data_IF_900482769927
#
_entry.id   IF_900482769927
#
_cell.length_a   1.000
_cell.length_b   1.000
_cell.length_c   1.000
_cell.angle_alpha   90.00
_cell.angle_beta   90.00
_cell.angle_gamma   90.00
#
_symmetry.space_group_name_H-M   'P 1'
#
loop_
_entity.id
_entity.type
_entity.pdbx_description
1 polymer ?
#
# COMPACT_ATOMS: atom_id res chain seq x y z
N UNK A 1 -18.77 -20.20 -18.54
CA UNK A 1 -17.72 -20.39 -18.16
C UNK A 1 -18.07 -20.75 -16.30
N UNK A 2 -16.94 -21.88 -15.68
CA UNK A 2 -17.24 -22.43 -14.29
C UNK A 2 -16.86 -21.55 -13.55
N UNK A 3 -17.65 -21.52 -12.65
CA UNK A 3 -17.05 -20.66 -10.78
C UNK A 3 -15.80 -21.02 -10.89
N UNK A 4 -15.21 -22.34 -10.52
CA UNK A 4 -14.27 -22.62 -10.29
C UNK A 4 -12.85 -22.31 -11.28
N UNK A 5 -12.84 -21.68 -12.44
CA UNK A 5 -12.30 -21.94 -13.38
C UNK A 5 -11.96 -20.27 -13.17
N UNK A 6 -13.09 -19.25 -13.09
CA UNK A 6 -12.93 -18.29 -12.40
C UNK A 6 -11.98 -17.83 -11.27
N UNK A 7 -12.37 -18.19 -10.05
CA UNK A 7 -11.73 -18.77 -8.45
C UNK A 7 -10.14 -18.90 -8.85
N UNK A 8 -10.38 -19.94 -9.95
CA UNK A 8 -8.44 -20.17 -9.60
C UNK A 8 -7.57 -19.05 -11.24
N UNK A 9 -8.22 -18.29 -11.75
CA UNK A 9 -7.77 -17.23 -12.47
C UNK A 9 -7.77 -16.44 -11.50
N UNK A 10 -8.79 -15.82 -10.67
CA UNK A 10 -8.39 -14.97 -9.62
C UNK A 10 -7.34 -15.42 -8.67
N UNK A 11 -6.87 -16.30 -7.98
CA UNK A 11 -6.23 -16.48 -7.18
C UNK A 11 -4.04 -16.28 -8.05
N UNK A 12 -4.49 -17.00 -9.11
CA UNK A 12 -2.96 -16.59 -10.25
C UNK A 12 -3.09 -15.46 -10.45
N UNK A 13 -3.91 -14.05 -10.64
CA UNK A 13 -3.46 -12.93 -10.85
C UNK A 13 -3.31 -12.11 -9.61
N UNK A 14 -3.99 -12.72 -8.49
CA UNK A 14 -3.45 -12.20 -7.30
C UNK A 14 -1.68 -12.55 -6.52
N UNK A 15 -1.42 -13.85 -6.78
CA UNK A 15 -0.06 -14.50 -6.90
C UNK A 15 0.74 -13.59 -7.94
N UNK A 16 0.33 -13.48 -9.05
CA UNK A 16 1.38 -12.66 -9.95
C UNK A 16 1.46 -11.26 -9.83
N UNK A 17 0.23 -10.61 -9.35
CA UNK A 17 0.48 -9.08 -8.56
C UNK A 17 1.39 -8.95 -7.21
N UNK A 18 1.26 -10.10 -6.73
CA UNK A 18 2.10 -10.00 -5.31
C UNK A 18 3.46 -10.34 -5.87
N UNK A 19 3.96 -11.22 -6.75
CA UNK A 19 5.25 -11.79 -6.97
C UNK A 19 6.19 -10.29 -7.82
N UNK A 20 5.48 -9.87 -8.56
CA UNK A 20 5.91 -8.20 -9.03
C UNK A 20 5.84 -7.16 -8.33
N UNK A 21 4.76 -7.26 -7.10
CA UNK A 21 5.00 -5.56 -6.25
C UNK A 21 6.46 -6.28 -4.99
N UNK A 22 6.62 -7.53 -4.78
CA UNK A 22 7.77 -7.89 -4.58
C UNK A 22 9.24 -7.63 -4.76
N UNK A 23 8.94 -6.81 -5.81
CA UNK A 23 10.30 -6.38 -6.51
C UNK A 23 10.53 -5.13 -6.49
N UNK A 24 9.19 -4.13 -6.46
CA UNK A 24 9.28 -3.12 -6.28
C UNK A 24 9.90 -2.24 -4.85
N UNK A 25 10.52 -1.20 -5.00
CA UNK A 25 11.49 -0.27 -3.65
C UNK A 25 10.66 -0.12 -2.46
N UNK A 26 11.52 -0.08 -1.52
CA UNK A 26 10.76 0.15 -0.06
C UNK A 26 10.29 1.48 -0.17
N UNK A 27 10.73 2.55 -0.74
CA UNK A 27 10.14 3.63 -1.25
C UNK A 27 9.00 2.90 -2.54
N UNK A 28 7.43 3.94 -2.85
CA UNK A 28 7.19 3.74 -3.94
C UNK A 28 7.96 4.35 -4.91
N UNK A 29 7.48 3.90 -6.29
CA UNK A 29 8.64 4.20 -6.74
C UNK A 29 8.28 5.51 -7.47
N UNK A 30 9.06 6.56 -8.18
CA UNK A 30 8.64 8.06 -8.69
C UNK A 30 8.42 8.82 -7.06
N UNK A 31 8.49 8.35 -6.49
CA UNK A 31 7.87 9.02 -4.78
C UNK A 31 9.73 9.51 -4.60
N UNK A 32 10.03 11.09 -4.75
CA UNK A 32 11.41 10.97 -4.31
C UNK A 32 11.33 11.74 -2.71
N UNK A 33 12.37 11.64 -1.82
CA UNK A 33 12.48 12.14 -0.80
C UNK A 33 12.14 13.30 -0.96
N UNK A 34 11.23 14.38 0.18
CA UNK A 34 10.55 15.84 0.49
C UNK A 34 10.74 15.88 1.85
N UNK A 35 10.74 17.21 1.64
CA UNK A 35 10.69 17.91 3.10
C UNK A 35 9.46 18.19 3.29
N UNK A 36 8.33 18.46 2.26
CA UNK A 36 6.71 18.01 2.35
C UNK A 36 6.37 17.12 3.02
N UNK A 37 6.75 15.78 2.99
CA UNK A 37 6.46 15.03 3.63
C UNK A 37 7.44 14.35 4.68
N UNK A 38 7.93 14.84 5.42
CA UNK A 38 9.31 13.94 6.43
C UNK A 38 8.57 12.70 7.06
N UNK A 39 9.50 11.84 7.24
CA UNK A 39 9.44 10.24 7.83
C UNK A 39 10.22 9.02 7.17
N UNK A 40 9.62 7.98 6.84
CA UNK A 40 10.73 6.81 6.75
C UNK A 40 9.37 5.79 5.83
N UNK A 41 9.51 5.52 4.46
CA UNK A 41 8.77 4.60 3.75
C UNK A 41 9.42 3.43 3.86
N UNK A 42 8.47 2.43 4.12
CA UNK A 42 8.56 0.78 4.38
C UNK A 42 7.53 0.41 3.31
N UNK A 43 7.98 -1.07 2.69
CA UNK A 43 6.90 -1.24 2.00
C UNK A 43 6.40 -2.62 3.39
N UNK A 44 5.29 -2.89 3.84
CA UNK A 44 4.84 -3.56 4.55
C UNK A 44 4.40 -5.43 3.91
N UNK A 45 3.65 -4.69 2.63
CA UNK A 45 2.90 -6.02 1.86
C UNK A 45 3.38 -5.79 -0.04
N UNK A 46 3.54 -6.59 -0.22
CA UNK A 46 3.90 -8.28 -0.13
C UNK A 46 5.37 -8.44 0.71
N UNK A 47 5.09 -8.93 1.95
CA UNK A 47 6.32 -9.36 2.85
C UNK A 47 7.28 -10.80 1.86
N UNK A 48 7.92 -11.38 2.93
CA UNK A 48 8.34 -12.48 2.43
C UNK A 48 7.64 -13.83 2.44
N UNK A 49 7.65 -14.68 1.68
CA UNK A 49 6.74 -15.57 1.54
C UNK A 49 6.66 -16.97 3.45
N UNK A 50 7.87 -16.65 3.70
CA UNK A 50 7.94 -17.33 4.89
C UNK A 50 8.04 -16.60 5.94
N UNK A 51 7.62 -15.29 5.87
CA UNK A 51 6.98 -14.93 7.12
C UNK A 51 5.57 -14.66 7.30
N UNK A 52 5.15 -15.17 8.31
CA UNK A 52 3.68 -15.04 8.66
C UNK A 52 3.28 -13.60 9.16
N UNK A 53 3.89 -13.05 9.87
CA UNK A 53 3.48 -11.82 10.12
C UNK A 53 3.68 -10.43 9.30
N UNK A 54 2.73 -10.18 8.42
CA UNK A 54 2.83 -9.04 7.76
C UNK A 54 1.78 -7.77 8.43
N UNK A 55 2.13 -6.35 8.12
CA UNK A 55 1.67 -5.44 8.87
C UNK A 55 0.31 -5.44 7.93
N UNK A 56 -0.98 -4.96 8.68
CA UNK A 56 -2.28 -5.05 8.70
C UNK A 56 -3.30 -3.63 8.78
N UNK A 57 -4.14 -3.35 7.92
CA UNK A 57 -5.29 -2.23 8.46
C UNK A 57 -6.57 -3.21 8.86
N UNK A 58 -6.83 -2.45 9.80
CA UNK A 58 -8.91 -2.58 10.19
C UNK A 58 -9.01 -1.83 11.24
N UNK A 59 -10.02 -1.39 11.39
CA UNK A 59 -10.90 -0.76 11.96
C UNK A 59 -10.89 -0.22 13.36
N UNK A 60 -10.84 0.57 14.22
CA UNK A 60 -10.42 1.37 15.25
C UNK A 60 -11.36 0.44 15.79
N UNK A 61 -11.73 -0.67 17.43
CA UNK A 61 -12.89 -0.85 18.19
C UNK A 61 -12.94 -2.35 17.56
N UNK A 62 -12.31 -3.13 16.14
CA UNK A 62 -12.38 -4.31 16.25
C UNK A 62 -11.35 -4.85 15.94
N UNK A 63 -10.89 -6.25 16.01
CA UNK A 63 -10.01 -7.13 16.05
C UNK A 63 -10.31 -8.47 14.47
N UNK A 64 -11.47 -8.21 14.41
CA UNK A 64 -12.49 -8.96 13.26
C UNK A 64 -12.31 -9.18 12.19
N UNK A 65 -12.01 -7.98 12.02
CA UNK A 65 -11.47 -7.72 10.46
C UNK A 65 -10.70 -7.07 10.06
N UNK A 66 -9.28 -7.92 9.22
CA UNK A 66 -8.52 -7.02 8.49
C UNK A 66 -8.22 -6.94 7.63
N UNK A 67 -7.98 -5.88 6.93
CA UNK A 67 -7.91 -5.52 5.66
C UNK A 67 -6.03 -5.93 5.09
N UNK A 68 -6.25 -6.97 4.05
CA UNK A 68 -5.17 -7.01 3.56
C UNK A 68 -5.02 -6.73 2.11
N UNK A 69 -4.30 -5.41 1.82
CA UNK A 69 -4.16 -5.05 0.58
C UNK A 69 -2.89 -6.37 -0.08
N UNK A 70 -2.84 -6.17 -1.64
CA UNK A 70 -2.27 -6.72 -2.30
C UNK A 70 -1.37 -6.47 -1.99
N UNK A 71 -0.25 -5.26 -2.04
CA UNK A 71 0.44 -4.18 -2.12
C UNK A 71 0.27 -3.16 -0.98
N UNK A 72 1.06 -3.35 0.44
CA UNK A 72 0.52 -1.95 1.25
C UNK A 72 2.06 -0.99 1.45
N UNK A 73 2.30 0.03 1.52
CA UNK A 73 3.45 0.87 1.77
C UNK A 73 3.22 1.90 2.94
N UNK A 74 4.01 1.53 4.05
CA UNK A 74 3.54 2.53 5.22
C UNK A 74 4.74 3.62 5.15
N UNK A 75 4.02 4.84 5.59
CA UNK A 75 5.20 6.37 5.36
C UNK A 75 4.90 6.66 6.98
N UNK A 76 5.88 6.25 7.88
CA UNK A 76 5.70 6.53 9.42
C UNK A 76 6.30 8.18 9.57
N UNK A 77 5.35 8.44 10.56
CA UNK A 77 5.84 9.55 10.63
C UNK A 77 7.34 9.72 11.56
N UNK A 78 7.90 11.24 11.18
CA UNK A 78 9.30 11.44 12.17
C UNK A 78 9.29 11.85 13.84
N UNK A 79 7.84 12.08 13.86
CA UNK A 79 8.24 12.64 15.45
C UNK A 79 7.38 11.50 16.45
N UNK A 80 7.37 11.37 17.63
CA UNK A 80 6.86 10.29 18.89
C UNK A 80 5.81 11.56 19.03
N UNK A 81 5.54 12.22 19.63
CA UNK A 81 4.61 13.53 19.68
C UNK A 81 3.61 13.43 18.54
N UNK A 82 3.60 13.06 17.88
CA UNK A 82 2.70 13.15 16.92
C UNK A 82 2.91 11.47 16.13
N UNK A 83 2.54 10.80 16.43
CA UNK A 83 2.22 9.38 16.13
C UNK A 83 1.17 9.26 15.05
N UNK A 84 1.51 8.74 13.63
CA UNK A 84 0.81 8.56 12.37
C UNK A 84 1.49 7.80 11.27
N UNK A 85 0.58 7.10 10.75
CA UNK A 85 1.11 6.37 9.54
C UNK A 85 0.38 7.55 8.29
N UNK A 86 1.01 7.44 6.98
CA UNK A 86 0.50 7.48 5.96
C UNK A 86 0.24 6.71 4.98
N UNK A 87 -0.54 5.87 4.15
CA UNK A 87 -0.84 4.48 3.18
C UNK A 87 -0.96 5.19 1.84
N UNK A 88 -0.27 4.18 1.18
CA UNK A 88 -0.20 3.65 -0.13
C UNK A 88 -0.23 2.39 -0.36
N UNK A 89 -1.78 2.01 -0.68
CA UNK A 89 -1.90 0.67 -1.20
C UNK A 89 -2.31 0.39 -2.18
N UNK A 90 -2.05 -1.21 -2.82
CA UNK A 90 -1.97 -1.15 -4.32
C UNK A 90 -3.26 -2.71 -3.96
N UNK A 91 -4.00 -2.43 -5.12
CA UNK A 91 -5.46 -3.48 -5.17
C UNK A 91 -5.31 -4.17 -6.44
N UNK A 92 -5.37 -5.53 -6.43
CA UNK A 92 -5.74 -5.98 -8.25
C UNK A 92 -7.49 -6.21 -7.74
N UNK A 93 -7.79 -5.71 -9.36
CA UNK A 93 -9.20 -5.51 -9.06
C UNK A 93 -9.66 -6.16 -10.67
N UNK A 94 -10.13 -7.49 -10.90
CA UNK A 94 -10.15 -8.69 -11.49
C UNK A 94 -11.64 -8.46 -12.39
N UNK A 95 -12.75 -7.71 -11.13
CA UNK A 95 -14.35 -7.54 -12.15
C UNK A 95 -14.45 -5.94 -10.78
N UNK A 96 -15.52 -5.66 -11.89
CA UNK A 96 -16.19 -4.47 -11.37
C UNK A 96 -16.37 -4.47 -9.55
N UNK A 97 -17.51 -5.54 -9.52
CA UNK A 97 -17.90 -5.98 -8.47
C UNK A 97 -16.75 -5.79 -7.25
N UNK A 98 -15.68 -6.92 -7.56
CA UNK A 98 -14.15 -6.89 -6.83
C UNK A 98 -13.72 -5.49 -6.28
N UNK A 99 -13.79 -4.39 -8.05
CA UNK A 99 -13.36 -3.06 -7.61
C UNK A 99 -14.16 -2.75 -6.06
N UNK A 100 -15.59 -2.22 -6.45
CA UNK A 100 -16.09 -2.18 -5.37
C UNK A 100 -16.24 -2.13 -3.83
N UNK A 101 -16.27 -3.39 -4.13
CA UNK A 101 -15.81 -4.37 -2.62
C UNK A 101 -14.26 -3.71 -2.01
N UNK A 102 -13.64 -3.61 -2.74
CA UNK A 102 -11.88 -3.53 -2.03
C UNK A 102 -12.06 -1.70 -1.99
N UNK A 103 -12.67 -0.84 -2.84
CA UNK A 103 -13.05 0.90 -2.50
C UNK A 103 -13.89 0.92 -1.24
N UNK A 104 -15.07 0.27 -1.23
CA UNK A 104 -15.53 0.53 0.37
C UNK A 104 -14.22 0.16 1.27
N UNK A 105 -13.50 -0.40 1.63
CA UNK A 105 -12.61 -0.55 2.38
C UNK A 105 -11.68 0.56 2.66
N UNK A 106 -11.14 2.02 1.82
CA UNK A 106 -10.37 2.70 1.82
C UNK A 106 -11.42 3.93 1.70
N UNK A 107 -12.21 4.26 2.27
CA UNK A 107 -13.12 5.49 1.64
C UNK A 107 -13.06 6.34 3.29
N UNK A 108 -11.73 7.07 3.01
CA UNK A 108 -11.41 8.36 4.26
C UNK A 108 -12.71 8.96 4.93
N UNK A 109 -13.85 9.18 4.20
CA UNK A 109 -15.05 9.85 3.85
C UNK A 109 -16.20 9.37 4.71
N UNK A 110 -15.66 8.12 5.05
CA UNK A 110 -16.80 7.27 5.88
C UNK A 110 -16.31 6.58 6.71
N UNK A 111 -14.74 5.82 6.94
CA UNK A 111 -14.26 5.03 8.00
C UNK A 111 -12.79 6.34 8.34
N UNK A 112 -12.54 5.33 8.97
CA UNK A 112 -11.03 5.32 9.81
C UNK A 112 -10.68 4.26 9.78
N UNK A 113 -8.76 4.00 9.83
CA UNK A 113 -8.32 2.97 9.27
C UNK A 113 -6.93 2.93 10.33
N UNK A 114 -6.48 2.33 11.19
CA UNK A 114 -5.07 1.76 12.09
C UNK A 114 -4.50 0.68 11.28
N UNK A 115 -3.16 1.13 11.18
CA UNK A 115 -2.43 0.11 10.58
C UNK A 115 -1.92 -0.26 12.33
N UNK A 116 -1.42 -1.76 11.91
CA UNK A 116 -1.00 -2.86 12.87
C UNK A 116 0.58 -3.42 12.30
N UNK A 117 1.79 -2.91 12.93
CA UNK A 117 2.59 -3.49 13.13
C UNK A 117 3.61 -4.68 14.02
N UNK A 118 2.94 -5.89 13.19
CA UNK A 118 3.66 -6.89 14.72
C UNK A 118 4.70 -6.56 14.90
N UNK A 119 5.64 -7.61 15.81
CA UNK A 119 6.48 -7.03 16.71
C UNK A 119 7.55 -7.91 15.60
N UNK A 120 7.57 -9.04 15.44
CA UNK A 120 8.15 -9.59 14.36
C UNK A 120 8.90 -9.06 13.45
N UNK A 121 7.82 -8.41 12.70
CA UNK A 121 7.99 -7.49 11.38
C UNK A 121 9.09 -6.76 11.89
N UNK A 122 8.68 -5.89 12.50
CA UNK A 122 9.48 -4.48 13.21
C UNK A 122 11.24 -5.06 13.19
N UNK A 123 10.81 -6.51 13.92
CA UNK A 123 12.51 -6.80 14.46
C UNK A 123 13.42 -7.34 13.19
N UNK A 124 12.59 -7.73 12.08
CA UNK A 124 13.26 -8.43 10.80
C UNK A 124 13.53 -7.29 9.93
N UNK A 125 14.83 -7.22 9.38
CA UNK A 125 15.52 -6.17 8.33
C UNK A 125 14.41 -5.96 7.58
N UNK A 126 14.97 -4.41 6.62
CA UNK A 126 14.40 -4.43 6.02
C UNK A 126 14.51 -4.39 4.31
N UNK A 127 15.74 -5.05 4.49
CA UNK A 127 16.29 -4.85 2.81
C UNK A 127 17.40 -6.38 3.13
N UNK A 128 17.82 -7.21 2.35
CA UNK A 128 18.36 -8.28 2.43
C UNK A 128 19.56 -8.36 2.56
N UNK A 129 20.36 -7.07 1.84
CA UNK A 129 21.39 -6.55 2.15
C UNK A 129 21.91 -5.67 2.97
N UNK A 130 21.14 -5.04 3.96
CA UNK A 130 20.98 -4.24 4.80
C UNK A 130 20.44 -5.04 6.66
N UNK A 131 21.45 -5.50 7.75
CA UNK A 131 20.90 -6.51 8.51
C UNK A 131 19.91 -5.62 9.90
N UNK A 132 19.56 -4.35 9.23
CA UNK A 132 19.27 -2.91 10.11
C UNK A 132 17.41 -3.47 10.46
N UNK A 133 17.02 -3.65 11.24
CA UNK A 133 15.81 -3.87 11.72
C UNK A 133 15.02 -2.68 11.46
N UNK A 134 13.96 -2.94 10.47
CA UNK A 134 12.67 -1.97 10.59
C UNK A 134 12.71 -1.16 11.62
N UNK A 135 12.35 -0.81 12.75
CA UNK A 135 11.98 -0.26 13.79
C UNK A 135 13.21 1.07 13.78
N UNK A 136 14.37 0.46 13.61
CA UNK A 136 15.32 1.91 13.73
C UNK A 136 15.49 2.57 12.84
N UNK A 137 14.63 2.44 11.52
CA UNK A 137 14.70 2.88 10.57
C UNK A 137 13.16 4.35 10.82
N UNK A 138 12.14 3.37 11.64
CA UNK A 138 11.28 4.34 12.14
C UNK A 138 11.60 4.96 13.49
N UNK A 139 11.58 6.88 13.19
CA UNK A 139 11.93 7.55 13.40
C UNK A 139 11.31 8.11 15.01
N UNK A 140 10.37 7.51 15.06
CA UNK A 140 9.68 8.12 16.37
C UNK A 140 9.55 6.85 17.03
N UNK A 141 10.15 5.49 17.05
CA UNK A 141 10.39 4.63 17.78
C UNK A 141 12.22 4.87 18.77
N UNK A 142 12.04 5.36 19.76
CA UNK A 142 13.20 5.22 20.43
C UNK A 142 13.82 3.76 20.78
N UNK A 143 12.98 2.80 21.19
CA UNK A 143 13.31 1.50 22.18
C UNK A 143 12.97 0.67 21.06
N UNK A 144 13.69 -0.38 21.28
CA UNK A 144 12.72 -2.04 20.83
C UNK A 144 11.61 -2.34 21.23
N UNK A 145 10.75 -2.34 20.02
CA UNK A 145 9.42 -2.52 20.83
C UNK A 145 9.23 -3.71 20.57
N UNK A 146 8.70 -4.41 21.85
CA UNK A 146 8.15 -5.34 22.35
C UNK A 146 6.46 -5.47 22.70
N UNK A 147 5.92 -5.02 21.80
CA UNK A 147 4.02 -4.70 21.43
C UNK A 147 4.44 -4.30 20.41
N UNK A 148 3.17 -4.79 19.69
CA UNK A 148 3.12 -4.43 18.13
C UNK A 148 2.91 -3.06 18.11
N UNK A 149 3.21 -2.30 17.04
CA UNK A 149 2.99 -0.97 16.88
C UNK A 149 1.61 -0.44 16.04
N UNK A 150 0.66 -0.05 16.79
CA UNK A 150 -0.45 0.12 16.10
C UNK A 150 -0.34 1.66 16.12
N UNK A 151 -1.14 2.56 14.78
CA UNK A 151 -1.05 3.84 14.33
C UNK A 151 -2.44 4.53 13.81
N UNK A 152 -3.21 5.82 13.94
CA UNK A 152 -4.24 6.13 13.20
C UNK A 152 -3.51 6.20 12.19
N UNK A 153 -3.97 6.13 10.71
CA UNK A 153 -3.60 6.55 9.31
C UNK A 153 -4.28 7.19 9.12
N UNK A 154 -3.62 8.45 8.55
CA UNK A 154 -3.46 9.50 8.45
C UNK A 154 -3.92 10.11 7.04
N UNK A 155 -3.23 9.62 5.88
CA UNK A 155 -3.65 9.91 4.83
C UNK A 155 -3.74 8.62 4.01
N UNK A 156 -5.48 8.51 3.57
CA UNK A 156 -5.37 6.75 2.47
C UNK A 156 -4.65 7.38 0.73
N UNK A 157 -3.96 6.88 0.31
CA UNK A 157 -3.89 7.12 -1.23
C UNK A 157 -3.93 5.23 -1.49
N UNK A 158 -4.86 4.76 -2.62
CA UNK A 158 -5.27 3.73 -3.39
C UNK A 158 -4.66 3.31 -4.83
N UNK A 159 -3.90 2.74 -5.22
CA UNK A 159 -3.76 2.01 -6.81
C UNK A 159 -4.42 0.99 -6.59
N UNK A 160 -6.14 1.10 -8.19
CA UNK A 160 -6.62 0.13 -8.37
C UNK A 160 -6.29 0.06 -10.27
N UNK A 161 -5.21 -1.53 -9.71
CA UNK A 161 -5.31 -2.34 -11.13
C UNK A 161 -6.49 -3.07 -11.80
N UNK A 162 -6.51 -2.79 -13.07
CA UNK A 162 -7.99 -2.81 -13.35
C UNK A 162 -7.61 -3.54 -14.80
N UNK A 163 -8.48 -4.58 -14.94
CA UNK A 163 -8.32 -5.69 -16.55
C UNK A 163 -8.68 -4.85 -17.45
N UNK A 164 -8.11 -4.89 -18.84
CA UNK A 164 -8.12 -3.92 -19.98
C UNK A 164 -9.72 -3.12 -20.12
N UNK A 165 -10.72 -4.41 -19.98
CA UNK A 165 -11.63 -4.20 -20.51
C UNK A 165 -12.79 -3.26 -19.34
N UNK A 166 -11.96 -3.72 -17.94
CA UNK A 166 -12.95 -2.51 -16.88
C UNK A 166 -12.22 -1.46 -17.09
N UNK A 167 -10.74 -1.49 -17.24
CA UNK A 167 -10.17 0.09 -17.31
C UNK A 167 -10.43 0.64 -18.00
N UNK A 168 -10.59 0.74 -19.38
CA UNK A 168 -11.52 1.53 -20.31
C UNK A 168 -12.75 1.92 -20.25
N UNK A 169 -13.66 1.53 -19.94
CA UNK A 169 -14.34 1.39 -19.21
C UNK A 169 -14.95 2.42 -18.32
N UNK A 170 -14.39 2.06 -17.20
CA UNK A 170 -13.88 3.07 -15.69
C UNK A 170 -13.36 4.44 -16.50
N UNK A 171 -12.33 4.42 -16.51
CA UNK A 171 -11.23 5.76 -17.39
C UNK A 171 -12.43 6.71 -18.46
N UNK A 172 -13.33 6.00 -18.93
CA UNK A 172 -14.43 7.00 -19.88
C UNK A 172 -15.55 7.52 -18.81
N UNK A 173 -15.92 7.36 -18.45
CA UNK A 173 -17.53 6.96 -17.38
C UNK A 173 -17.68 7.26 -16.18
N UNK A 174 -16.72 7.24 -15.13
CA UNK A 174 -16.45 7.10 -14.07
C UNK A 174 -15.22 8.30 -13.54
N UNK A 175 -15.63 8.97 -12.26
CA UNK A 175 -14.62 10.02 -11.03
C UNK A 175 -13.99 9.60 -10.23
N UNK A 176 -12.39 9.16 -10.64
CA UNK A 176 -11.61 8.72 -9.23
C UNK A 176 -12.19 9.87 -8.07
N UNK A 177 -12.06 8.99 -6.90
CA UNK A 177 -12.25 10.26 -5.80
C UNK A 177 -10.47 10.06 -5.25
N UNK A 178 -10.29 11.61 -4.70
CA UNK A 178 -8.90 12.37 -4.72
C UNK A 178 -8.06 11.72 -4.04
N UNK A 179 -8.19 10.17 -3.48
CA UNK A 179 -7.52 9.11 -2.72
C UNK A 179 -7.10 8.06 -3.70
N UNK A 180 -7.90 7.90 -4.61
CA UNK A 180 -7.76 6.86 -6.05
C UNK A 180 -6.76 7.15 -6.84
N UNK A 181 -6.57 5.84 -7.58
CA UNK A 181 -5.67 6.22 -8.25
C UNK A 181 -6.15 4.68 -9.11
N UNK A 182 -5.94 4.90 -10.78
CA UNK A 182 -6.21 3.69 -11.70
C UNK A 182 -5.22 3.74 -12.54
N UNK A 183 -4.65 1.73 -12.22
CA UNK A 183 -4.21 1.53 -13.65
C UNK A 183 -4.03 0.36 -14.35
N UNK A 184 -4.01 0.11 -15.54
CA UNK A 184 -4.18 -0.97 -16.72
C UNK A 184 -3.72 -2.64 -15.36
N UNK A 185 -4.14 -3.80 -15.64
CA UNK A 185 -3.69 -4.80 -14.65
C UNK A 185 -2.29 -5.03 -15.32
N UNK A 186 -1.98 -4.74 -16.96
CA UNK A 186 -0.96 -4.98 -17.13
C UNK A 186 0.60 -4.32 -16.57
N UNK A 187 0.43 -2.98 -16.23
CA UNK A 187 1.08 -2.23 -15.60
C UNK A 187 1.98 -2.97 -14.34
N UNK A 188 0.34 -3.19 -13.39
CA UNK A 188 1.13 -4.00 -12.61
C UNK A 188 1.87 -5.45 -12.36
N UNK A 189 1.48 -6.36 -13.52
CA UNK A 189 2.20 -7.56 -13.80
C UNK A 189 3.55 -7.61 -14.77
N UNK A 190 3.37 -6.58 -15.31
CA UNK A 190 4.80 -6.23 -16.42
C UNK A 190 6.07 -6.68 -15.02
N UNK A 191 7.16 -7.27 -15.90
CA UNK A 191 7.92 -7.34 -14.94
C UNK A 191 8.88 -6.82 -14.12
N UNK A 192 9.11 -5.41 -14.52
CA UNK A 192 10.29 -3.75 -14.77
C UNK A 192 8.84 -2.75 -14.47
N UNK A 193 7.64 -3.23 -14.09
CA UNK A 193 6.83 -1.97 -14.33
C UNK A 193 6.70 -0.87 -12.89
N UNK A 194 7.56 -1.33 -12.18
CA UNK A 194 7.85 0.00 -11.39
C UNK A 194 8.84 1.18 -11.96
N UNK A 195 9.71 0.46 -13.11
CA UNK A 195 10.74 1.25 -13.91
C UNK A 195 9.70 2.38 -15.04
N UNK A 196 8.66 1.71 -15.17
CA UNK A 196 7.66 1.92 -16.28
C UNK A 196 7.68 4.06 -15.88
N UNK A 197 7.89 5.12 -17.13
CA UNK A 197 7.74 6.33 -16.46
C UNK A 197 6.66 6.71 -16.05
N UNK A 198 5.55 6.13 -16.52
CA UNK A 198 4.02 6.48 -16.29
C UNK A 198 3.39 5.87 -14.75
N UNK A 199 3.95 4.82 -14.59
CA UNK A 199 3.78 4.24 -13.26
C UNK A 199 4.07 4.85 -12.71
N UNK A 200 5.54 5.52 -12.46
CA UNK A 200 6.31 6.77 -11.39
C UNK A 200 5.61 7.59 -11.30
N UNK A 201 5.23 8.16 -12.05
CA UNK A 201 4.19 9.44 -13.11
C UNK A 201 3.14 9.80 -11.90
N UNK A 202 2.66 8.48 -12.20
CA UNK A 202 1.13 7.99 -11.08
C UNK A 202 1.25 8.15 -9.74
N UNK A 203 2.73 7.08 -9.48
CA UNK A 203 3.17 7.29 -8.14
C UNK A 203 3.48 8.38 -6.85
N UNK A 204 4.18 9.18 -8.23
CA UNK A 204 4.85 10.67 -7.73
C UNK A 204 3.63 11.60 -7.16
N UNK A 205 2.38 11.68 -7.85
CA UNK A 205 1.54 12.10 -7.61
C UNK A 205 0.75 11.53 -6.37
N UNK A 206 0.58 10.34 -6.48
CA UNK A 206 0.25 9.69 -5.16
C UNK A 206 0.99 9.75 -3.45
N UNK A 207 2.26 10.41 -4.03
CA UNK A 207 2.74 11.34 -2.74
C UNK A 207 1.93 12.40 -2.24
N UNK A 208 1.91 12.34 -0.35
CA UNK A 208 0.83 13.48 0.37
C UNK A 208 1.82 14.71 -0.16
N UNK A 209 3.51 14.89 -0.68
CA UNK A 209 4.15 15.69 -0.70
C UNK A 209 3.80 16.62 -2.15
N UNK A 210 2.55 15.72 -3.11
CA UNK A 210 1.67 16.57 -4.34
C UNK A 210 0.87 17.70 -3.32
N UNK A 211 0.28 17.18 -2.38
CA UNK A 211 -0.92 18.24 -1.93
C UNK A 211 -0.54 19.29 -1.73
N UNK A 212 0.96 19.85 -1.38
CA UNK A 212 1.45 21.35 -0.97
C UNK A 212 2.60 21.78 -1.96
N UNK A 213 1.80 22.73 -2.60
CA UNK A 213 2.63 23.86 -3.38
C UNK A 213 3.79 24.17 -2.96
N UNK A 214 4.07 24.84 -1.20
CA UNK A 214 4.76 25.23 -0.80
C UNK A 214 4.56 24.90 0.64
N UNK A 215 5.47 24.81 1.41
CA UNK A 215 5.63 24.65 3.32
C UNK A 215 5.93 25.81 3.87
N UNK A 216 5.45 26.42 4.80
CA UNK A 216 6.26 27.17 5.78
C UNK A 216 7.51 27.50 6.13
#
# INVERSE_FOLDING_TARGET
>A
MSEAIAAACHVALDRKVRSQLRKWPQRPPGVMPSLKQPGTWLRARPGDADSPAHPFLKLPGTNRLRTLPDGLWLHFSPSATDSYVDILCIEACSSLQNLLDKRSRFAPSTNSLLAVCPVSWLLTPAQANDPTPRWRLIRMLKEEPIRPLTLPVRDIRVLFGLKSRHYDGFARSQVAHPHEFFCPMEALTAEEGYEDPEMRALMARAAASANFMRLP
#
